data_IF_960087893759
#
_entry.id   IF_960087893759
#
_cell.length_a   1.000
_cell.length_b   1.000
_cell.length_c   1.000
_cell.angle_alpha   90.00
_cell.angle_beta   90.00
_cell.angle_gamma   90.00
#
_symmetry.space_group_name_H-M   'P 1'
#
loop_
_entity.id
_entity.type
_entity.pdbx_description
1 polymer ?
#
# COMPACT_ATOMS: atom_id res chain seq x y z
N UNK A 1 39.54 2.88 -6.54
CA UNK A 1 38.41 2.30 -6.14
C UNK A 1 37.05 2.79 -5.26
N UNK A 2 37.63 3.44 -4.18
CA UNK A 2 36.58 3.70 -3.64
C UNK A 2 35.89 5.10 -3.96
N UNK A 3 36.52 5.54 -4.70
CA UNK A 3 35.66 6.70 -4.90
C UNK A 3 35.17 6.31 -6.29
N UNK A 4 35.18 4.63 -7.02
CA UNK A 4 34.30 4.68 -7.95
C UNK A 4 33.01 4.48 -7.33
N UNK A 5 32.95 3.70 -5.84
CA UNK A 5 31.95 3.01 -5.60
C UNK A 5 31.10 4.37 -5.21
N UNK A 6 31.97 4.85 -4.23
CA UNK A 6 31.19 5.81 -3.44
C UNK A 6 30.52 6.51 -4.90
N UNK A 7 30.96 7.03 -5.60
CA UNK A 7 30.06 7.93 -6.67
C UNK A 7 29.20 6.76 -8.00
N UNK A 8 29.38 5.48 -7.99
CA UNK A 8 28.10 4.76 -8.25
C UNK A 8 26.94 4.38 -7.52
N UNK A 9 27.27 4.43 -5.84
CA UNK A 9 26.61 4.49 -4.72
C UNK A 9 25.48 6.08 -5.03
N UNK A 10 26.28 7.05 -5.36
CA UNK A 10 25.21 8.38 -5.15
C UNK A 10 24.64 8.18 -6.54
N UNK A 11 24.89 7.61 -7.26
CA UNK A 11 24.18 7.67 -8.80
C UNK A 11 23.02 6.97 -8.51
N UNK A 12 23.21 5.71 -7.87
CA UNK A 12 21.66 4.55 -7.69
C UNK A 12 21.14 5.19 -6.63
N UNK A 13 21.97 6.12 -5.59
CA UNK A 13 21.05 6.46 -4.54
C UNK A 13 20.10 7.89 -5.21
N UNK A 14 20.49 8.25 -6.28
CA UNK A 14 19.77 9.37 -6.90
C UNK A 14 18.41 8.82 -7.90
N UNK A 15 18.95 7.83 -8.35
CA UNK A 15 17.99 7.44 -9.39
C UNK A 15 17.28 6.25 -8.86
N UNK A 16 17.12 5.79 -7.47
CA UNK A 16 16.92 4.57 -6.89
C UNK A 16 15.29 4.85 -6.55
N UNK A 17 14.70 4.12 -7.28
CA UNK A 17 12.88 4.33 -7.07
C UNK A 17 13.16 3.25 -5.61
N UNK A 18 11.83 3.71 -4.77
CA UNK A 18 11.34 2.99 -3.33
C UNK A 18 10.56 1.90 -3.35
N UNK A 19 10.12 1.12 -3.02
CA UNK A 19 8.84 0.24 -2.97
C UNK A 19 7.78 0.97 -2.22
N UNK A 20 6.84 0.84 -3.05
CA UNK A 20 5.27 0.82 -1.96
C UNK A 20 4.65 -0.25 -2.25
N UNK A 21 4.61 -0.96 -1.03
CA UNK A 21 3.71 -2.16 -0.99
C UNK A 21 2.13 -1.40 -0.73
N UNK A 22 1.21 -2.45 -1.87
CA UNK A 22 -0.10 -2.22 -1.94
C UNK A 22 -0.62 -3.61 -1.15
N UNK A 23 -1.61 -3.41 0.21
CA UNK A 23 -2.17 -4.36 1.12
C UNK A 23 -3.37 -4.00 0.64
N UNK A 24 -4.53 -4.70 -0.11
CA UNK A 24 -5.79 -4.03 -0.26
C UNK A 24 -6.76 -5.50 -0.36
N UNK A 25 -7.94 -5.46 -0.40
CA UNK A 25 -8.86 -6.78 -1.06
C UNK A 25 -8.59 -6.00 -2.52
N UNK A 26 -8.92 -7.53 -3.39
CA UNK A 26 -8.44 -7.29 -4.76
C UNK A 26 -9.85 -8.46 -5.47
N UNK A 27 -10.76 -9.03 -4.14
CA UNK A 27 -11.64 -9.98 -4.51
C UNK A 27 -12.59 -9.02 -4.10
N UNK A 28 -14.19 -9.44 -5.01
CA UNK A 28 -15.50 -8.83 -4.29
C UNK A 28 -15.57 -9.31 -2.97
N UNK A 29 -16.27 -8.33 -1.77
CA UNK A 29 -16.12 -8.27 -0.88
C UNK A 29 -17.20 -7.12 -0.41
N UNK A 30 -18.26 -7.64 0.46
CA UNK A 30 -19.24 -6.16 0.72
C UNK A 30 -20.27 -5.54 0.33
N UNK A 31 -20.32 -5.93 -0.89
CA UNK A 31 -20.96 -5.14 -1.97
C UNK A 31 -20.04 -4.73 -2.92
N UNK A 32 -19.09 -4.90 -2.57
CA UNK A 32 -17.88 -4.02 -3.74
C UNK A 32 -17.14 -5.09 -4.50
N UNK A 33 -16.97 -4.64 -5.96
CA UNK A 33 -16.87 -5.63 -6.79
C UNK A 33 -14.86 -5.50 -7.18
N UNK A 34 -15.03 -6.39 -7.97
CA UNK A 34 -13.06 -6.50 -8.33
C UNK A 34 -12.59 -5.14 -9.03
N UNK A 35 -13.72 -4.52 -10.08
CA UNK A 35 -13.84 -3.59 -10.52
C UNK A 35 -13.19 -2.22 -9.68
N UNK A 36 -14.89 -2.38 -8.51
CA UNK A 36 -14.16 -1.11 -7.66
C UNK A 36 -12.97 -1.26 -7.32
N UNK A 37 -11.94 -2.36 -6.62
CA UNK A 37 -11.10 -2.37 -5.88
C UNK A 37 -9.72 -2.12 -6.80
N UNK A 38 -10.01 -2.45 -8.17
CA UNK A 38 -9.08 -2.21 -9.35
C UNK A 38 -8.68 -0.82 -9.14
N UNK A 39 -9.87 0.08 -9.16
CA UNK A 39 -10.39 1.44 -9.12
C UNK A 39 -9.91 2.39 -8.12
N UNK A 40 -9.87 1.55 -6.92
CA UNK A 40 -9.15 2.00 -5.71
C UNK A 40 -7.46 1.81 -5.78
N UNK A 41 -6.74 0.81 -6.15
CA UNK A 41 -5.77 0.65 -6.82
C UNK A 41 -5.21 1.78 -7.24
N UNK A 42 -5.51 1.79 -8.70
CA UNK A 42 -5.40 3.01 -9.29
C UNK A 42 -5.44 4.54 -8.07
N UNK A 43 -6.23 4.99 -7.82
CA UNK A 43 -6.41 5.88 -7.17
C UNK A 43 -5.30 5.88 -6.18
N UNK A 44 -4.59 4.88 -5.28
CA UNK A 44 -3.58 4.94 -4.32
C UNK A 44 -2.56 4.97 -5.68
N UNK A 45 -1.89 4.23 -7.04
CA UNK A 45 -1.02 4.33 -7.43
C UNK A 45 -0.51 5.92 -8.21
N UNK A 46 -2.07 6.05 -8.37
CA UNK A 46 -1.52 7.94 -8.99
C UNK A 46 -1.34 8.69 -7.71
N UNK A 47 -1.31 8.40 -6.58
CA UNK A 47 -1.76 9.61 -5.47
C UNK A 47 -0.12 9.39 -5.02
N UNK A 48 0.90 8.11 -5.12
CA UNK A 48 2.01 7.62 -4.45
C UNK A 48 2.65 8.52 -6.48
N UNK A 49 2.26 8.08 -7.00
CA UNK A 49 3.31 8.66 -8.32
C UNK A 49 3.13 10.33 -8.43
N UNK A 50 2.51 10.89 -7.31
CA UNK A 50 2.89 12.27 -7.35
C UNK A 50 3.71 12.86 -6.59
N UNK A 51 4.33 11.62 -6.13
CA UNK A 51 5.44 12.31 -5.09
C UNK A 51 7.15 11.83 -6.18
N UNK A 52 7.72 13.31 -6.16
CA UNK A 52 8.85 12.86 -7.11
C UNK A 52 9.99 12.60 -6.35
N UNK A 53 10.57 13.14 -4.92
CA UNK A 53 11.39 12.46 -4.35
C UNK A 53 11.06 12.28 -2.88
N UNK A 54 11.50 11.59 -2.19
CA UNK A 54 12.16 10.60 -3.47
C UNK A 54 11.40 9.87 -4.49
N UNK A 55 11.46 8.90 -5.07
CA UNK A 55 10.41 7.99 -6.40
C UNK A 55 9.93 6.71 -5.89
N UNK A 56 8.08 6.99 -5.76
CA UNK A 56 8.19 5.06 -5.25
C UNK A 56 7.68 4.65 -6.88
N UNK A 57 7.53 3.18 -6.45
CA UNK A 57 6.58 2.48 -7.28
C UNK A 57 5.84 1.33 -6.68
N UNK A 58 4.39 1.78 -6.87
CA UNK A 58 3.54 0.70 -6.04
C UNK A 58 2.99 -0.30 -6.38
N UNK A 59 2.98 -1.17 -5.95
CA UNK A 59 2.50 -2.50 -6.46
C UNK A 59 2.05 -3.58 -5.33
N UNK A 60 0.79 -4.39 -5.62
CA UNK A 60 -0.30 -5.15 -4.79
C UNK A 60 1.02 -6.00 -3.97
N UNK A 61 1.09 -6.28 -3.03
CA UNK A 61 2.61 -7.21 -2.66
C UNK A 61 1.50 -8.83 -2.93
N UNK A 62 0.70 -8.85 -2.90
CA UNK A 62 -0.27 -10.22 -3.39
C UNK A 62 0.08 -10.84 -5.15
N UNK A 63 0.63 -9.73 -5.79
CA UNK A 63 1.12 -9.69 -6.74
C UNK A 63 2.20 -10.77 -7.21
N UNK A 64 2.05 -11.87 -7.46
CA UNK A 64 3.28 -12.26 -7.07
C UNK A 64 2.88 -13.63 -8.53
N UNK A 65 3.45 -14.06 -9.45
CA UNK A 65 4.06 -14.64 -10.67
C UNK A 65 3.99 -15.75 -10.93
N UNK A 66 4.91 -16.51 -9.47
CA UNK A 66 4.88 -18.07 -9.03
C UNK A 66 3.89 -18.64 -8.44
N UNK A 67 3.36 -19.66 -8.20
CA UNK A 67 2.09 -20.12 -8.10
C UNK A 67 2.59 -20.73 -6.90
N UNK A 68 4.24 -21.77 -6.72
CA UNK A 68 4.35 -22.47 -5.80
C UNK A 68 4.97 -21.83 -4.37
N UNK A 69 5.30 -20.48 -4.70
CA UNK A 69 6.09 -19.83 -3.48
C UNK A 69 4.61 -18.43 -2.99
N UNK A 70 3.45 -18.34 -3.37
CA UNK A 70 2.89 -17.13 -3.43
C UNK A 70 3.18 -16.76 -1.58
N UNK A 71 2.85 -17.52 -0.95
CA UNK A 71 2.91 -17.54 0.71
C UNK A 71 4.33 -16.24 1.00
N UNK A 72 5.57 -17.27 0.58
CA UNK A 72 7.11 -16.47 1.04
C UNK A 72 6.67 -15.07 -0.03
N UNK A 73 6.51 -15.47 -1.01
CA UNK A 73 6.75 -13.83 -1.98
C UNK A 73 5.93 -13.12 -0.91
N UNK A 74 4.37 -13.50 -0.61
CA UNK A 74 3.59 -12.11 0.03
C UNK A 74 4.52 -11.54 1.46
N UNK A 75 5.07 -12.76 2.48
CA UNK A 75 5.44 -12.12 3.18
C UNK A 75 7.36 -11.33 3.21
N UNK A 76 7.87 -11.63 2.12
CA UNK A 76 8.74 -11.10 1.76
C UNK A 76 8.23 -9.48 1.12
N UNK A 77 7.25 -9.46 0.68
CA UNK A 77 6.79 -8.30 0.14
C UNK A 77 6.47 -7.48 0.87
N UNK A 78 5.54 -8.07 1.88
CA UNK A 78 4.98 -6.87 3.47
C UNK A 78 6.55 -7.21 3.92
N UNK A 79 7.16 -7.36 4.38
CA UNK A 79 8.77 -6.96 5.25
C UNK A 79 9.61 -6.00 4.21
N UNK A 80 9.86 -6.48 2.61
CA UNK A 80 10.65 -5.42 2.33
C UNK A 80 10.22 -4.04 1.19
N UNK A 81 8.93 -4.13 1.26
CA UNK A 81 8.37 -2.77 0.65
C UNK A 81 8.84 -1.44 1.96
N UNK A 82 9.66 -0.56 0.97
CA UNK A 82 10.04 0.57 2.06
C UNK A 82 8.61 0.71 3.05
N UNK A 83 7.63 1.45 1.69
CA UNK A 83 6.43 2.08 2.82
C UNK A 83 5.44 1.38 2.15
N UNK A 84 3.85 1.14 3.41
CA UNK A 84 3.15 0.23 2.84
C UNK A 84 1.78 1.09 2.62
N UNK A 85 0.77 0.89 1.71
CA UNK A 85 -0.51 1.63 1.89
C UNK A 85 -1.18 0.40 2.11
N UNK A 86 -1.93 0.40 3.38
CA UNK A 86 -2.69 -1.16 3.76
C UNK A 86 -4.33 -0.46 3.53
N UNK A 87 -5.06 -1.38 2.37
CA UNK A 87 -6.71 -0.80 3.13
C UNK A 87 -7.57 -1.51 3.70
N UNK A 88 -7.89 -1.24 4.99
CA UNK A 88 -8.59 -2.48 5.77
C UNK A 88 -10.07 -2.20 5.43
N UNK A 89 -10.57 -1.90 4.54
CA UNK A 89 -12.00 -1.47 4.60
C UNK A 89 -12.57 -2.81 4.23
N UNK A 90 -14.03 -2.91 5.05
CA UNK A 90 -14.67 -4.60 4.65
C UNK A 90 -13.63 -5.75 5.71
N UNK A 91 -12.74 -5.02 6.66
CA UNK A 91 -11.95 -5.93 7.28
C UNK A 91 -11.77 -7.12 6.59
N UNK A 92 -11.71 -7.04 5.16
CA UNK A 92 -11.10 -8.41 4.70
C UNK A 92 -9.60 -9.42 5.12
N UNK A 93 -10.19 -10.53 5.75
CA UNK A 93 -9.08 -10.99 6.88
C UNK A 93 -7.77 -11.54 6.07
N UNK A 94 -7.77 -11.42 4.87
CA UNK A 94 -6.34 -11.67 4.32
C UNK A 94 -5.45 -10.28 4.60
N UNK A 95 -6.10 -9.32 4.39
CA UNK A 95 -5.54 -8.06 4.26
C UNK A 95 -4.99 -7.76 5.69
N UNK A 96 -5.77 -7.85 6.65
CA UNK A 96 -6.02 -7.83 8.11
C UNK A 96 -4.82 -8.62 8.66
N UNK A 97 -5.09 -9.91 7.59
CA UNK A 97 -3.64 -10.82 8.27
C UNK A 97 -2.15 -10.62 8.31
N UNK A 98 -2.01 -9.71 6.48
CA UNK A 98 -0.99 -8.68 6.24
C UNK A 98 -0.43 -7.49 6.97
N UNK A 99 -1.67 -6.74 7.15
CA UNK A 99 -1.43 -5.66 7.93
C UNK A 99 -0.49 -6.07 9.86
N UNK A 100 -0.80 -7.37 9.99
CA UNK A 100 -0.88 -7.77 11.75
C UNK A 100 0.48 -7.73 11.12
N UNK A 101 1.20 -8.59 10.04
CA UNK A 101 2.69 -8.91 10.06
C UNK A 101 3.33 -7.84 9.82
N UNK A 102 2.80 -6.64 9.05
CA UNK A 102 2.80 -5.62 8.59
C UNK A 102 4.17 -4.50 10.05
N UNK A 103 2.95 -4.58 11.19
CA UNK A 103 2.95 -3.91 12.19
C UNK A 103 3.95 -4.61 12.60
N UNK A 104 4.07 -5.56 12.88
CA UNK A 104 4.77 -6.51 13.85
C UNK A 104 6.07 -6.52 13.23
N UNK A 105 6.63 -5.97 12.02
CA UNK A 105 7.80 -5.56 11.56
C UNK A 105 8.68 -4.48 12.00
N UNK A 106 7.59 -3.96 12.42
CA UNK A 106 7.83 -2.03 13.04
C UNK A 106 7.84 -1.29 11.79
N UNK A 107 7.98 -1.36 10.90
CA UNK A 107 7.99 -0.49 9.33
C UNK A 107 6.87 0.35 8.73
N UNK A 108 7.25 1.35 7.99
CA UNK A 108 6.32 2.36 7.73
C UNK A 108 5.33 2.13 7.35
N UNK A 109 3.98 2.40 7.98
CA UNK A 109 2.94 1.74 7.25
C UNK A 109 1.48 3.21 7.43
N UNK A 110 0.96 3.16 5.89
CA UNK A 110 -0.48 3.89 6.01
C UNK A 110 -1.22 3.21 6.05
N UNK A 111 -2.53 3.29 6.75
CA UNK A 111 -3.76 2.79 6.76
C UNK A 111 -4.93 3.47 6.27
N UNK A 112 -5.75 3.33 4.90
CA UNK A 112 -6.75 3.33 4.60
C UNK A 112 -7.77 3.30 4.77
N UNK A 113 -8.60 3.56 4.80
CA UNK A 113 -10.45 2.53 5.03
C UNK A 113 -11.62 3.74 4.26
N UNK A 114 -12.54 2.64 3.93
CA UNK A 114 -13.39 3.66 3.37
C UNK A 114 -14.37 4.27 4.33
N UNK A 115 -15.75 5.19 4.01
CA UNK A 115 -16.22 5.70 5.10
C UNK A 115 -17.26 4.83 5.81
N UNK A 116 -17.92 3.19 4.97
CA UNK A 116 -18.36 2.05 5.74
C UNK A 116 -17.64 1.41 6.42
N UNK A 117 -16.38 1.37 6.68
CA UNK A 117 -16.14 0.51 7.13
C UNK A 117 -15.87 1.07 8.49
N UNK A 118 -15.91 0.45 9.69
CA UNK A 118 -15.77 0.82 11.10
C UNK A 118 -14.15 0.47 11.58
N UNK A 119 -13.73 1.43 12.53
CA UNK A 119 -12.53 0.80 12.77
C UNK A 119 -12.55 -0.65 13.46
N UNK A 120 -11.28 -1.00 13.85
CA UNK A 120 -10.92 -2.32 13.98
C UNK A 120 -9.83 -2.22 15.21
N UNK A 121 -10.70 -2.99 16.39
CA UNK A 121 -10.07 -3.57 17.88
C UNK A 121 -9.16 -1.76 18.08
N UNK A 122 -8.36 -2.14 18.45
CA UNK A 122 -7.65 -0.59 19.05
C UNK A 122 -6.92 0.12 18.10
N UNK A 123 -6.79 -0.26 16.79
CA UNK A 123 -6.54 1.08 16.05
C UNK A 123 -7.39 2.51 16.00
N UNK A 124 -7.67 2.89 16.76
CA UNK A 124 -8.29 4.03 16.96
C UNK A 124 -7.12 4.77 17.46
N UNK A 125 -6.28 4.11 17.72
CA UNK A 125 -5.08 4.64 18.44
C UNK A 125 -4.12 5.03 16.87
N UNK A 126 -3.96 4.34 16.32
CA UNK A 126 -3.10 4.52 14.79
C UNK A 126 -4.25 5.07 13.88
N UNK A 127 -3.51 6.25 13.39
CA UNK A 127 -4.27 7.32 12.08
C UNK A 127 -4.79 6.04 11.06
N UNK A 128 -5.76 6.38 10.56
CA UNK A 128 -6.41 6.03 9.37
C UNK A 128 -6.83 7.43 8.51
N UNK A 129 -6.39 7.21 7.08
CA UNK A 129 -6.86 8.48 6.24
C UNK A 129 -8.22 7.63 5.57
N UNK A 130 -9.23 8.28 5.98
CA UNK A 130 -10.56 7.77 5.07
C UNK A 130 -10.81 8.10 3.67
N UNK A 131 -11.57 7.53 2.91
CA UNK A 131 -12.09 7.67 1.59
C UNK A 131 -13.30 7.55 1.30
N UNK A 132 -14.16 7.69 0.79
CA UNK A 132 -15.54 7.23 0.51
C UNK A 132 -15.60 6.31 -0.48
N UNK A 133 -16.31 5.37 0.06
CA UNK A 133 -16.74 4.12 -0.66
C UNK A 133 -17.25 3.84 -2.26
N UNK A 134 -18.28 5.57 -2.29
CA UNK A 134 -18.99 5.76 -3.95
C UNK A 134 -17.42 6.26 -4.85
N UNK A 135 -16.38 6.49 -4.41
CA UNK A 135 -15.21 7.25 -5.06
C UNK A 135 -15.39 8.57 -5.79
N UNK A 136 -16.12 9.41 -5.01
CA UNK A 136 -16.88 10.74 -5.73
C UNK A 136 -15.35 11.51 -5.77
N UNK A 137 -15.25 11.79 -7.31
CA UNK A 137 -14.11 12.48 -7.84
C UNK A 137 -13.59 14.00 -6.62
N UNK A 138 -14.14 14.49 -6.32
CA UNK A 138 -14.35 15.76 -5.44
C UNK A 138 -13.43 15.22 -3.96
N UNK A 139 -14.36 14.42 -3.78
CA UNK A 139 -13.37 13.97 -2.25
C UNK A 139 -12.25 13.25 -2.23
N UNK A 140 -11.94 12.29 -3.62
CA UNK A 140 -10.98 11.22 -3.51
C UNK A 140 -9.60 12.63 -4.09
N UNK A 141 -9.83 13.85 -4.72
CA UNK A 141 -9.10 14.85 -4.73
C UNK A 141 -8.93 15.20 -3.53
N UNK A 142 -9.36 14.96 -2.49
CA UNK A 142 -9.11 15.13 -1.00
C UNK A 142 -8.16 14.35 -0.40
N UNK A 143 -8.68 13.05 -0.54
CA UNK A 143 -8.09 12.20 -0.24
C UNK A 143 -6.43 11.45 -0.58
N UNK A 144 -6.16 11.96 -2.12
CA UNK A 144 -5.19 11.94 -2.63
C UNK A 144 -4.35 12.78 -2.18
N UNK A 145 -4.27 13.65 -1.75
CA UNK A 145 -3.22 14.72 -1.03
C UNK A 145 -3.14 14.34 0.67
N UNK A 146 -4.14 13.88 1.20
CA UNK A 146 -4.10 13.18 2.47
C UNK A 146 -3.03 12.11 2.67
N UNK A 147 -3.04 11.39 1.45
CA UNK A 147 -1.91 9.97 1.62
C UNK A 147 -0.88 10.09 1.09
#
# INVERSE_FOLDING_TARGET
MSKELTREDSLSSQGATLSCGIIMPISPIDGCTAEHWSEVKQIIQDAVDTIVEPKFTAKLVSDADDIGVIQKRIVQGVYNSNIVVCDVSAKNSNVMFELGMRLAFDKPTVIIKDDKTDYSFDTSIIEHIPYPRDLRFSKIVGFKKNL
#
